data_IF_386920611911
#
_entry.id   IF_386920611911
#
_cell.length_a   1.000
_cell.length_b   1.000
_cell.length_c   1.000
_cell.angle_alpha   90.00
_cell.angle_beta   90.00
_cell.angle_gamma   90.00
#
_symmetry.space_group_name_H-M   'P 1'
#
loop_
_entity.id
_entity.type
_entity.pdbx_description
1 polymer ?
#
# COMPACT_ATOMS: atom_id res chain seq x y z
N UNK A 1 20.32 -18.07 -26.28
CA UNK A 1 21.05 -18.18 -25.09
C UNK A 1 21.81 -16.68 -25.02
N UNK A 2 22.33 -16.89 -24.91
CA UNK A 2 23.57 -15.12 -25.08
C UNK A 2 22.90 -13.71 -24.97
N UNK A 3 21.50 -13.81 -26.27
CA UNK A 3 20.60 -13.08 -26.19
C UNK A 3 19.92 -12.62 -24.44
N UNK A 4 19.35 -13.72 -24.30
CA UNK A 4 18.56 -14.46 -23.00
C UNK A 4 19.54 -13.61 -21.71
N UNK A 5 20.68 -14.11 -21.68
CA UNK A 5 21.27 -13.67 -20.24
C UNK A 5 21.68 -12.01 -20.08
N UNK A 6 21.97 -11.54 -21.49
CA UNK A 6 22.00 -10.19 -21.68
C UNK A 6 20.77 -9.24 -21.46
N UNK A 7 19.73 -9.77 -21.49
CA UNK A 7 19.01 -9.26 -21.63
C UNK A 7 17.84 -9.52 -20.18
N UNK A 8 18.25 -10.31 -19.10
CA UNK A 8 17.85 -10.65 -17.79
C UNK A 8 19.13 -9.69 -17.08
N UNK A 9 20.64 -9.86 -17.60
CA UNK A 9 21.53 -8.59 -17.05
C UNK A 9 20.75 -7.20 -16.73
N UNK A 10 20.13 -6.81 -18.35
CA UNK A 10 19.80 -5.31 -18.37
C UNK A 10 18.70 -4.98 -17.26
N UNK A 11 18.09 -6.02 -17.12
CA UNK A 11 16.75 -6.21 -16.48
C UNK A 11 16.75 -5.77 -14.79
N UNK A 12 18.04 -6.60 -14.32
CA UNK A 12 18.15 -6.29 -13.12
C UNK A 12 19.23 -5.00 -12.72
N UNK A 13 19.96 -4.63 -13.75
CA UNK A 13 20.72 -3.55 -13.59
C UNK A 13 19.38 -2.18 -13.42
N UNK A 14 18.17 -2.25 -14.17
CA UNK A 14 17.54 -0.95 -14.09
C UNK A 14 16.41 -1.41 -12.82
N UNK A 15 16.38 -2.57 -12.38
CA UNK A 15 15.90 -2.47 -11.26
C UNK A 15 16.79 -2.22 -9.97
N UNK A 16 17.53 -2.52 -9.76
CA UNK A 16 19.21 -2.20 -8.46
C UNK A 16 19.13 -0.14 -9.10
N UNK A 17 18.47 0.55 -10.17
CA UNK A 17 19.11 1.73 -9.93
C UNK A 17 17.87 2.56 -9.50
N UNK A 18 16.21 1.78 -9.59
CA UNK A 18 15.35 2.44 -8.45
C UNK A 18 15.50 2.74 -7.26
N UNK A 19 16.10 4.24 -7.27
CA UNK A 19 16.09 5.03 -5.64
C UNK A 19 14.81 4.50 -5.06
N UNK A 20 14.41 4.07 -3.82
CA UNK A 20 13.12 3.49 -3.01
C UNK A 20 12.63 5.54 -2.72
N UNK A 21 11.53 5.65 -3.37
CA UNK A 21 10.91 6.79 -3.16
C UNK A 21 10.64 6.47 -1.50
N UNK A 22 10.92 6.72 -0.16
CA UNK A 22 10.17 6.67 0.90
C UNK A 22 9.71 8.11 1.18
N UNK A 23 8.33 7.73 1.05
CA UNK A 23 7.02 8.83 2.09
C UNK A 23 8.11 8.99 3.30
N UNK A 24 8.43 10.49 3.97
CA UNK A 24 8.76 10.91 4.95
C UNK A 24 7.51 11.07 6.02
N UNK A 25 8.07 9.76 7.12
CA UNK A 25 6.82 9.41 7.99
C UNK A 25 6.39 10.46 9.09
N UNK A 26 4.90 11.38 8.56
CA UNK A 26 4.77 12.52 9.64
C UNK A 26 3.93 11.36 10.05
N UNK A 27 3.80 12.21 11.76
CA UNK A 27 2.81 11.65 12.35
C UNK A 27 0.99 11.33 12.10
N UNK A 28 0.86 10.21 12.10
CA UNK A 28 -0.01 9.65 11.39
C UNK A 28 -0.82 8.99 12.71
N UNK A 29 -2.14 9.78 12.81
CA UNK A 29 -2.76 9.15 14.19
C UNK A 29 -3.36 7.51 13.96
N UNK A 30 -2.95 6.64 14.68
CA UNK A 30 -3.71 5.52 14.48
C UNK A 30 -5.37 5.55 15.42
N UNK A 31 -6.04 4.74 14.54
CA UNK A 31 -7.52 5.11 15.10
C UNK A 31 -7.67 3.75 16.37
N UNK A 32 -6.86 2.72 16.33
CA UNK A 32 -6.75 2.14 17.47
C UNK A 32 -7.25 0.75 16.71
N UNK A 33 -6.70 -0.47 16.96
CA UNK A 33 -6.98 -1.70 16.67
C UNK A 33 -8.83 -1.86 17.23
N UNK A 34 -9.85 -2.46 16.62
CA UNK A 34 -10.81 -2.92 17.11
C UNK A 34 -11.35 -4.09 16.44
N UNK A 35 -12.06 -4.39 16.95
CA UNK A 35 -13.32 -5.64 15.95
C UNK A 35 -13.09 -5.29 14.51
N UNK A 36 -13.79 -4.02 14.64
CA UNK A 36 -13.99 -3.81 12.96
C UNK A 36 -12.83 -3.57 12.22
N UNK A 37 -11.81 -2.65 12.73
CA UNK A 37 -10.68 -2.88 11.93
C UNK A 37 -10.12 -4.16 11.67
N UNK A 38 -10.01 -5.28 12.50
CA UNK A 38 -9.26 -6.42 12.21
C UNK A 38 -10.14 -6.92 11.07
N UNK A 39 -11.95 -6.57 10.97
CA UNK A 39 -12.33 -7.68 9.76
C UNK A 39 -11.76 -6.56 8.90
N UNK A 40 -11.76 -4.97 8.84
CA UNK A 40 -11.29 -4.20 7.63
C UNK A 40 -9.47 -4.69 7.49
N UNK A 41 -9.28 -5.21 8.14
CA UNK A 41 -7.56 -5.29 7.64
C UNK A 41 -7.93 -6.65 6.82
N UNK A 42 -8.71 -7.63 6.88
CA UNK A 42 -8.59 -9.01 6.76
C UNK A 42 -9.56 -8.85 5.80
N UNK A 43 -10.58 -7.92 4.96
CA UNK A 43 -10.82 -7.74 4.01
C UNK A 43 -9.93 -7.38 3.01
N UNK A 44 -9.27 -6.09 3.11
CA UNK A 44 -8.33 -5.61 2.33
C UNK A 44 -6.87 -6.58 2.35
N UNK A 45 -7.28 -7.61 2.98
CA UNK A 45 -5.59 -8.79 2.86
C UNK A 45 -6.33 -9.57 1.81
N UNK A 46 -7.64 -10.25 2.00
CA UNK A 46 -8.13 -11.21 1.31
C UNK A 46 -8.83 -10.90 -0.16
N UNK A 47 -9.79 -9.86 0.17
CA UNK A 47 -11.13 -9.44 -0.73
C UNK A 47 -10.16 -8.50 -1.73
N UNK A 48 -10.44 -7.29 -1.27
CA UNK A 48 -9.21 -6.29 -2.59
C UNK A 48 -9.07 -5.74 -1.22
N UNK A 49 -7.79 -4.78 -2.09
CA UNK A 49 -7.14 -3.68 -1.42
C UNK A 49 -8.09 -2.47 -1.42
N UNK A 50 -7.91 -1.60 -0.26
CA UNK A 50 -9.32 -0.53 -0.27
C UNK A 50 -10.38 -0.94 0.50
N UNK A 51 -10.94 -2.35 0.42
CA UNK A 51 -12.07 -2.09 1.22
C UNK A 51 -12.11 -1.75 2.82
N UNK A 52 -11.14 -2.33 3.24
CA UNK A 52 -11.09 -2.04 4.98
C UNK A 52 -10.53 -0.14 4.90
N UNK A 53 -9.96 0.16 3.88
CA UNK A 53 -10.40 1.53 4.17
C UNK A 53 -11.67 1.83 4.23
N UNK A 54 -12.32 1.84 3.22
CA UNK A 54 -14.05 1.62 3.17
C UNK A 54 -14.83 1.84 4.26
N UNK A 55 -14.36 0.21 4.81
CA UNK A 55 -15.04 0.06 6.16
C UNK A 55 -14.55 0.92 7.34
N UNK A 56 -13.70 1.17 7.29
CA UNK A 56 -13.15 2.76 8.41
C UNK A 56 -13.84 3.82 8.15
N UNK A 57 -14.10 3.99 7.10
CA UNK A 57 -15.10 5.59 7.24
C UNK A 57 -13.75 6.45 7.16
N UNK A 58 -12.94 6.26 6.17
CA UNK A 58 -11.56 6.80 5.30
C UNK A 58 -11.93 7.85 4.20
N UNK A 59 -11.15 8.96 3.90
CA UNK A 59 -11.06 10.04 2.63
C UNK A 59 -11.14 8.93 1.69
N UNK A 60 -12.29 9.04 0.36
CA UNK A 60 -12.18 8.33 -0.90
C UNK A 60 -10.97 8.59 -1.35
N UNK A 61 -10.48 9.49 -1.35
CA UNK A 61 -8.80 9.10 -2.46
C UNK A 61 -7.89 7.83 -1.72
N UNK A 62 -8.01 8.29 -0.58
CA UNK A 62 -7.37 7.02 0.42
C UNK A 62 -8.00 5.75 -0.13
N UNK A 63 -9.23 5.57 -0.11
CA UNK A 63 -9.74 4.35 -0.49
C UNK A 63 -9.07 3.87 -2.06
N UNK A 64 -9.50 4.63 -2.87
CA UNK A 64 -9.03 4.54 -4.18
C UNK A 64 -7.40 4.43 -4.31
N UNK A 65 -6.59 5.25 -4.04
CA UNK A 65 -5.39 4.92 -3.95
C UNK A 65 -4.78 3.27 -3.36
N UNK A 66 -5.48 3.05 -2.18
CA UNK A 66 -5.62 1.41 -2.13
C UNK A 66 -5.97 0.28 -2.84
N UNK A 67 -7.22 0.51 -3.24
CA UNK A 67 -7.49 0.01 -4.28
C UNK A 67 -6.50 0.26 -5.45
N UNK A 68 -6.43 0.48 -5.92
CA UNK A 68 -5.40 0.85 -7.21
C UNK A 68 -3.94 0.25 -6.87
N UNK A 69 -3.37 0.93 -6.00
CA UNK A 69 -1.40 0.93 -5.91
C UNK A 69 -1.71 -0.41 -5.12
N UNK A 70 -2.33 -1.06 -4.08
CA UNK A 70 -2.74 -2.37 -3.45
C UNK A 70 -2.98 -3.31 -3.85
N UNK A 71 -2.95 -3.51 -5.46
CA UNK A 71 -2.96 -4.56 -6.21
C UNK A 71 -1.75 -5.37 -6.65
N UNK A 72 -0.43 -4.09 -6.38
CA UNK A 72 0.72 -4.86 -6.90
C UNK A 72 1.48 -5.26 -4.99
N UNK A 73 2.43 -6.41 -5.46
CA UNK A 73 3.19 -6.55 -3.78
C UNK A 73 4.06 -5.50 -3.60
N UNK A 74 4.57 -4.74 -2.96
CA UNK A 74 4.00 -5.49 -1.33
C UNK A 74 2.93 -4.53 -0.76
N UNK A 75 2.02 -3.90 -1.65
CA UNK A 75 1.26 -2.99 -1.11
C UNK A 75 -0.17 -3.69 -1.12
N UNK A 76 -0.16 -4.71 -0.93
CA UNK A 76 -1.82 -5.86 -0.52
C UNK A 76 -1.49 -5.19 1.08
N UNK A 77 -0.03 -5.72 1.84
CA UNK A 77 0.08 -6.09 2.85
C UNK A 77 0.01 -4.93 3.74
N UNK A 78 0.44 -3.86 2.96
CA UNK A 78 0.25 -2.42 3.40
C UNK A 78 -1.45 -2.01 3.30
N UNK A 79 -1.76 -2.10 2.43
CA UNK A 79 -3.72 -1.61 2.39
C UNK A 79 -3.95 -2.75 4.06
N UNK A 80 -3.46 -3.99 3.81
CA UNK A 80 -4.47 -4.79 5.50
C UNK A 80 -4.04 -3.60 6.70
N UNK A 81 -2.74 -3.52 6.80
CA UNK A 81 -2.16 -2.65 7.91
C UNK A 81 -2.84 -1.65 7.78
N UNK A 82 -2.92 -0.91 7.23
CA UNK A 82 -3.28 0.60 7.16
C UNK A 82 -4.71 0.54 7.79
N UNK A 83 -5.68 -0.61 7.37
CA UNK A 83 -6.86 -0.46 7.26
C UNK A 83 -6.92 -1.18 9.24
N UNK A 84 -5.98 -2.18 9.28
CA UNK A 84 -6.00 -2.97 10.89
C UNK A 84 -5.78 -1.83 11.67
N UNK A 85 -4.88 -0.62 11.66
CA UNK A 85 -4.81 0.19 12.56
C UNK A 85 -5.37 1.35 12.25
N UNK A 86 -6.17 1.29 11.49
CA UNK A 86 -7.25 2.78 10.89
C UNK A 86 -6.28 3.98 10.90
N UNK A 87 -5.14 3.94 9.95
CA UNK A 87 -4.36 4.91 9.90
C UNK A 87 -5.11 5.77 9.79
N UNK A 88 -5.49 6.94 10.29
CA UNK A 88 -5.76 8.24 9.42
C UNK A 88 -4.46 8.85 8.75
N UNK A 89 -5.17 9.78 7.92
CA UNK A 89 -3.94 10.66 7.23
C UNK A 89 -3.47 9.76 5.84
N UNK A 90 -2.50 10.50 5.13
CA UNK A 90 -2.12 9.71 3.87
C UNK A 90 -1.55 10.86 3.02
N UNK A 91 -0.30 10.70 2.45
CA UNK A 91 -0.51 11.70 1.06
C UNK A 91 -1.08 11.37 0.21
N UNK A 92 -1.87 12.79 0.16
CA UNK A 92 -2.72 13.32 -0.81
C UNK A 92 -3.08 14.56 -1.12
N UNK A 93 -2.13 15.28 -1.27
CA UNK A 93 -1.49 16.84 -1.40
C UNK A 93 -0.16 16.80 -1.36
N UNK A 94 0.84 16.27 -2.39
CA UNK A 94 2.11 17.03 -2.60
C UNK A 94 3.01 16.40 -2.18
N UNK A 95 3.40 15.90 -0.99
CA UNK A 95 4.29 15.55 -0.01
C UNK A 95 4.21 13.78 0.20
N UNK A 96 4.85 12.77 -0.53
CA UNK A 96 4.88 11.53 0.47
C UNK A 96 5.25 11.47 1.37
#
# INVERSE_FOLDING_TARGET
MKKLIVSLCLVSFMCCSISPAFAGGRKFDKGGITGKTVVAGALSLIIWPGIGQAVNDEKGDKVLTHAVVGLLPPFRVWSCYDALVDRKGGYWEGKI
#
